data_IF_830816935129
#
_entry.id   IF_830816935129
#
_cell.length_a   1.000
_cell.length_b   1.000
_cell.length_c   1.000
_cell.angle_alpha   90.00
_cell.angle_beta   90.00
_cell.angle_gamma   90.00
#
_symmetry.space_group_name_H-M   'P 1'
#
loop_
_entity.id
_entity.type
_entity.pdbx_description
1 polymer ?
#
# COMPACT_ATOMS: atom_id res chain seq x y z
N UNK A 1 -6.23 -16.96 -32.94
CA UNK A 1 -6.37 -17.40 -31.77
C UNK A 1 -5.51 -16.41 -30.66
N UNK A 2 -6.43 -16.01 -30.09
CA UNK A 2 -5.72 -14.83 -28.75
C UNK A 2 -5.49 -15.75 -27.29
N UNK A 3 -4.76 -15.85 -26.96
CA UNK A 3 -4.06 -17.17 -25.62
C UNK A 3 -3.14 -15.92 -24.74
N UNK A 4 -4.20 -15.29 -24.01
CA UNK A 4 -3.74 -14.38 -22.91
C UNK A 4 -2.29 -14.45 -22.55
N UNK A 5 -2.17 -12.99 -22.61
CA UNK A 5 -0.68 -12.53 -22.40
C UNK A 5 -0.47 -12.95 -20.94
N UNK A 6 0.80 -13.63 -20.87
CA UNK A 6 1.45 -14.01 -19.47
C UNK A 6 0.87 -12.91 -18.38
N UNK A 7 0.56 -13.12 -17.64
CA UNK A 7 0.08 -12.62 -16.46
C UNK A 7 1.19 -12.64 -15.78
N UNK A 8 2.18 -11.36 -15.87
CA UNK A 8 3.16 -11.42 -15.12
C UNK A 8 3.03 -12.02 -13.71
N UNK A 9 3.19 -12.60 -12.57
CA UNK A 9 2.83 -13.03 -11.51
C UNK A 9 3.04 -11.83 -10.34
N UNK A 10 4.05 -10.97 -10.86
CA UNK A 10 4.66 -9.88 -10.29
C UNK A 10 3.19 -8.50 -9.95
N UNK A 11 1.94 -8.21 -10.49
CA UNK A 11 1.34 -7.52 -10.71
C UNK A 11 -0.59 -8.06 -10.33
N UNK A 12 -0.41 -9.13 -9.14
CA UNK A 12 -1.04 -9.23 -7.93
C UNK A 12 -1.66 -8.20 -7.28
N UNK A 13 -2.64 -7.71 -7.45
CA UNK A 13 -2.69 -6.80 -6.76
C UNK A 13 -3.10 -6.87 -4.77
N UNK A 14 -3.15 -8.33 -4.90
CA UNK A 14 -3.24 -8.49 -3.02
C UNK A 14 -2.06 -8.59 -2.57
N UNK A 15 -1.12 -8.99 -3.17
CA UNK A 15 -0.07 -9.01 -3.00
C UNK A 15 0.76 -7.32 -2.14
N UNK A 16 0.12 -6.53 -3.21
CA UNK A 16 0.76 -5.10 -3.39
C UNK A 16 -0.25 -4.70 -1.72
N UNK A 17 -1.70 -4.78 -1.66
CA UNK A 17 -1.91 -4.80 -0.57
C UNK A 17 -1.30 -5.14 0.57
N UNK A 18 -0.98 -6.37 0.28
CA UNK A 18 0.26 -6.48 1.92
C UNK A 18 1.34 -6.28 1.96
N UNK A 19 1.73 -6.40 0.84
CA UNK A 19 2.95 -5.45 1.20
C UNK A 19 2.74 -3.59 1.74
N UNK A 20 2.26 -3.18 1.12
CA UNK A 20 1.92 -1.99 1.52
C UNK A 20 0.86 -1.51 3.10
N UNK A 21 0.51 -3.35 4.21
CA UNK A 21 -0.29 -2.64 4.83
C UNK A 21 0.87 -3.24 6.36
N UNK A 22 1.76 -4.01 5.69
CA UNK A 22 3.24 -4.31 6.06
C UNK A 22 3.99 -2.98 6.33
N UNK A 23 4.11 -2.26 5.34
CA UNK A 23 4.39 -0.77 5.54
C UNK A 23 3.77 -0.20 6.44
N UNK A 24 2.96 -0.15 6.25
CA UNK A 24 2.23 1.10 6.99
C UNK A 24 2.62 0.52 8.85
N UNK A 25 2.32 -0.48 8.77
CA UNK A 25 2.22 -1.03 10.18
C UNK A 25 3.99 -1.07 10.61
N UNK A 26 4.41 -1.39 10.15
CA UNK A 26 6.15 -0.60 10.25
C UNK A 26 6.51 0.62 10.66
N UNK A 27 5.85 1.99 9.71
CA UNK A 27 5.90 2.86 10.27
C UNK A 27 4.96 2.96 11.35
N UNK A 28 4.04 2.91 11.82
CA UNK A 28 3.15 2.93 13.03
C UNK A 28 3.98 2.62 13.85
N UNK A 29 4.58 1.14 14.19
CA UNK A 29 5.82 0.37 15.25
C UNK A 29 6.75 1.87 15.48
N UNK A 30 6.96 2.97 14.40
CA UNK A 30 8.40 3.36 14.31
C UNK A 30 7.63 4.82 14.95
N UNK A 31 6.82 5.06 14.87
CA UNK A 31 6.21 6.73 15.60
C UNK A 31 6.31 6.25 16.85
N UNK A 32 5.57 4.91 17.42
CA UNK A 32 5.09 4.36 18.70
C UNK A 32 6.79 4.53 19.36
N UNK A 33 7.63 3.73 19.14
CA UNK A 33 9.09 3.72 19.03
C UNK A 33 9.59 4.81 19.42
N UNK A 34 9.49 5.84 18.59
CA UNK A 34 10.12 6.94 17.85
C UNK A 34 9.95 8.00 18.51
N UNK A 35 8.56 8.22 18.88
CA UNK A 35 7.85 9.43 19.20
C UNK A 35 7.23 10.16 18.12
N UNK A 36 6.33 10.92 18.73
CA UNK A 36 5.92 11.85 17.34
C UNK A 36 6.64 12.35 16.35
N UNK A 37 6.76 11.52 15.61
CA UNK A 37 7.79 13.08 14.61
C UNK A 37 6.69 13.00 13.57
N UNK A 38 6.42 14.40 13.23
CA UNK A 38 5.84 14.94 11.71
C UNK A 38 5.73 14.51 10.52
N UNK A 39 6.94 14.19 10.51
CA UNK A 39 7.71 13.86 9.08
C UNK A 39 6.96 12.52 9.28
N UNK A 40 7.30 11.51 9.99
CA UNK A 40 6.82 10.45 9.84
C UNK A 40 5.27 10.18 9.57
N UNK A 41 4.34 10.99 10.64
CA UNK A 41 2.58 11.29 10.61
C UNK A 41 2.61 11.43 9.36
N UNK A 42 3.10 12.46 8.42
CA UNK A 42 3.08 12.80 6.82
C UNK A 42 3.68 11.69 6.54
N UNK A 43 4.27 11.05 6.48
CA UNK A 43 4.96 9.83 5.60
C UNK A 43 3.80 8.88 5.47
N UNK A 44 3.13 8.16 6.76
CA UNK A 44 1.85 7.46 7.00
C UNK A 44 0.88 8.09 6.21
N UNK A 45 0.38 9.34 6.72
CA UNK A 45 -0.71 10.24 5.99
C UNK A 45 -0.76 9.65 4.34
N UNK A 46 0.29 10.22 4.39
CA UNK A 46 0.77 9.99 2.11
C UNK A 46 0.89 8.51 2.18
N UNK A 47 0.64 7.71 2.67
CA UNK A 47 1.10 6.29 2.09
C UNK A 47 -0.43 5.71 2.11
N UNK A 48 -1.34 6.40 3.44
CA UNK A 48 -2.41 6.00 3.31
C UNK A 48 -3.58 7.04 2.46
N UNK A 49 -3.08 7.96 1.92
CA UNK A 49 -3.83 8.60 0.88
C UNK A 49 -3.63 7.72 -0.39
N UNK A 50 -2.01 7.21 -1.07
CA UNK A 50 -2.08 6.41 -1.97
C UNK A 50 -2.94 5.61 -2.18
N UNK A 51 -2.96 4.33 -1.09
CA UNK A 51 -3.70 3.22 -1.19
C UNK A 51 -5.22 3.54 -1.43
N UNK A 52 -5.19 4.93 -0.80
CA UNK A 52 -7.37 5.51 -0.88
C UNK A 52 -7.68 5.76 -2.78
N UNK A 53 -6.48 6.55 -3.14
CA UNK A 53 -6.57 6.63 -4.92
C UNK A 53 -6.77 5.46 -5.37
N UNK A 54 -5.85 4.58 -5.07
CA UNK A 54 -5.21 3.07 -5.63
C UNK A 54 -6.82 2.29 -5.62
N UNK A 55 -7.34 1.76 -4.29
CA UNK A 55 -8.77 1.32 -4.27
C UNK A 55 -9.94 2.43 -5.02
N UNK A 56 -9.87 3.39 -5.00
CA UNK A 56 -10.79 4.37 -5.86
C UNK A 56 -10.25 4.20 -6.83
N UNK A 57 -9.32 3.83 -7.67
CA UNK A 57 -8.58 3.56 -9.37
C UNK A 57 -9.03 2.28 -9.35
N UNK A 58 -9.37 1.26 -8.40
CA UNK A 58 -9.72 0.08 -9.20
C UNK A 58 -11.02 -0.39 -8.27
N UNK A 59 -11.48 0.30 -8.18
CA UNK A 59 -13.27 0.24 -7.30
C UNK A 59 -13.37 -0.58 -6.26
N UNK A 60 -12.73 -0.49 -5.36
CA UNK A 60 -12.51 -1.15 -4.05
C UNK A 60 -12.42 -2.60 -4.03
N UNK A 61 -11.48 -3.18 -5.62
CA UNK A 61 -10.61 -4.54 -5.39
C UNK A 61 -9.39 -4.26 -4.78
N UNK A 62 -9.42 -3.81 -3.64
CA UNK A 62 -7.87 -3.91 -2.66
C UNK A 62 -8.25 -4.69 -1.51
#
# INVERSE_FOLDING_TARGET
METESERNPEQDPARATAHIASAHQILKDLQEKMGEHPELGAAITKLEMALNILAVQTGGML
#
